data_IF_327088957204
#
_entry.id   IF_327088957204
#
_cell.length_a   1.000
_cell.length_b   1.000
_cell.length_c   1.000
_cell.angle_alpha   90.00
_cell.angle_beta   90.00
_cell.angle_gamma   90.00
#
_symmetry.space_group_name_H-M   'P 1'
#
loop_
_entity.id
_entity.type
_entity.pdbx_description
1 polymer ?
#
# COMPACT_ATOMS: atom_id res chain seq x y z
N UNK A 1 26.52 -47.52 19.48
CA UNK A 1 27.60 -45.95 19.14
C UNK A 1 27.41 -45.69 17.69
N UNK A 2 27.49 -46.21 16.60
CA UNK A 2 27.66 -45.82 15.68
C UNK A 2 26.46 -45.42 14.59
N UNK A 3 25.29 -45.72 15.59
CA UNK A 3 23.92 -45.79 14.86
C UNK A 3 23.30 -44.45 15.31
N UNK A 4 23.74 -43.97 16.54
CA UNK A 4 23.25 -42.63 17.64
C UNK A 4 24.67 -41.46 17.13
N UNK A 5 25.57 -41.96 16.81
CA UNK A 5 26.84 -40.98 16.27
C UNK A 5 26.02 -40.56 14.88
N UNK A 6 25.39 -41.40 14.07
CA UNK A 6 24.91 -40.97 12.74
C UNK A 6 23.59 -40.36 12.68
N UNK A 7 22.80 -40.65 13.72
CA UNK A 7 21.17 -40.01 14.48
C UNK A 7 21.59 -38.32 14.57
N UNK A 8 22.91 -38.18 15.41
CA UNK A 8 23.27 -37.17 15.80
C UNK A 8 23.46 -36.02 14.90
N UNK A 9 24.63 -36.65 13.57
CA UNK A 9 25.27 -35.66 12.71
C UNK A 9 23.74 -35.75 11.62
N UNK A 10 22.98 -36.56 11.28
CA UNK A 10 22.20 -35.91 10.55
C UNK A 10 21.01 -35.33 11.10
N UNK A 11 20.90 -35.45 11.91
CA UNK A 11 19.80 -34.24 12.70
C UNK A 11 20.49 -32.57 12.96
N UNK A 12 21.79 -32.48 13.05
CA UNK A 12 22.47 -31.30 13.07
C UNK A 12 22.59 -31.22 11.36
N UNK A 13 22.17 -31.77 10.52
CA UNK A 13 23.16 -31.39 8.87
C UNK A 13 21.64 -31.42 8.39
N UNK A 14 20.64 -31.26 9.37
CA UNK A 14 18.82 -30.94 8.82
C UNK A 14 18.44 -29.73 9.55
N UNK A 15 19.32 -29.56 10.52
CA UNK A 15 18.66 -27.75 11.32
C UNK A 15 19.55 -27.05 10.48
N UNK A 16 20.75 -27.83 10.23
CA UNK A 16 21.54 -26.55 9.70
C UNK A 16 21.18 -25.96 8.21
N UNK A 17 21.16 -27.13 7.41
CA UNK A 17 19.91 -27.01 5.97
C UNK A 17 18.88 -26.18 6.08
N UNK A 18 17.65 -26.44 7.37
CA UNK A 18 16.75 -26.04 7.70
C UNK A 18 17.00 -24.42 7.66
N UNK A 19 17.63 -23.94 8.57
CA UNK A 19 18.50 -22.17 9.36
C UNK A 19 18.77 -21.26 7.77
N UNK A 20 20.10 -22.45 7.00
CA UNK A 20 20.32 -22.07 5.71
C UNK A 20 18.82 -21.64 4.76
N UNK A 21 18.04 -22.47 4.51
CA UNK A 21 17.08 -22.68 3.71
C UNK A 21 15.81 -21.16 4.20
N UNK A 22 16.10 -21.23 5.73
CA UNK A 22 14.75 -19.92 6.05
C UNK A 22 16.04 -18.61 6.17
N UNK A 23 17.02 -18.41 6.04
CA UNK A 23 17.72 -17.50 5.82
C UNK A 23 17.93 -17.32 4.28
N UNK A 24 17.80 -17.96 3.30
CA UNK A 24 17.84 -17.82 1.76
C UNK A 24 16.33 -17.40 1.68
N UNK A 25 15.10 -17.61 2.19
CA UNK A 25 13.76 -17.52 2.06
C UNK A 25 13.49 -16.05 2.80
N UNK A 26 13.94 -15.34 3.89
CA UNK A 26 13.99 -14.65 4.72
C UNK A 26 14.38 -13.56 3.30
N UNK A 27 15.52 -13.72 2.94
CA UNK A 27 16.20 -12.61 1.71
C UNK A 27 15.46 -12.27 0.28
N UNK A 28 15.00 -13.58 0.11
CA UNK A 28 14.20 -13.45 -1.44
C UNK A 28 13.85 -11.90 -1.91
N UNK A 29 13.00 -10.87 -0.38
CA UNK A 29 12.46 -9.64 -0.27
C UNK A 29 13.78 -8.98 -1.43
N UNK A 30 14.77 -8.82 -0.79
CA UNK A 30 15.85 -8.22 -0.79
C UNK A 30 16.93 -8.18 -1.85
N UNK A 31 16.81 -10.00 -1.93
CA UNK A 31 17.79 -10.43 -3.55
C UNK A 31 17.41 -9.70 -4.90
N UNK A 32 15.70 -10.03 -4.67
CA UNK A 32 15.04 -9.21 -5.69
C UNK A 32 14.99 -7.59 -5.82
N UNK A 33 14.97 -7.21 -4.89
CA UNK A 33 15.11 -5.62 -5.20
C UNK A 33 16.58 -5.17 -5.40
N UNK A 34 17.84 -5.66 -4.72
CA UNK A 34 18.86 -5.80 -5.36
C UNK A 34 18.96 -6.53 -6.83
N UNK A 35 18.43 -6.85 -7.46
CA UNK A 35 19.07 -7.48 -8.94
C UNK A 35 18.19 -6.27 -9.63
N UNK A 36 16.85 -5.45 -8.70
CA UNK A 36 16.32 -4.35 -9.94
C UNK A 36 16.20 -3.11 -9.87
N UNK A 37 17.21 -2.50 -8.51
CA UNK A 37 17.64 -1.05 -8.36
C UNK A 37 18.87 -1.71 -7.37
N UNK A 38 19.44 -0.17 -7.86
CA UNK A 38 21.05 0.26 -7.48
C UNK A 38 20.69 0.21 -5.77
N UNK A 39 22.13 0.39 -5.11
CA UNK A 39 22.23 0.42 -3.51
C UNK A 39 21.41 1.71 -2.87
N UNK A 40 21.42 2.39 -3.49
CA UNK A 40 20.91 3.84 -3.14
C UNK A 40 19.64 4.00 -2.87
N UNK A 41 18.76 3.58 -4.04
CA UNK A 41 17.06 3.06 -4.07
C UNK A 41 16.70 2.07 -2.96
N UNK A 42 17.69 0.88 -3.01
CA UNK A 42 17.30 0.15 -1.82
C UNK A 42 17.69 0.50 -0.23
N UNK A 43 18.18 1.14 -0.06
CA UNK A 43 18.92 1.86 1.02
C UNK A 43 17.74 2.84 1.12
N UNK A 44 17.48 3.71 0.80
CA UNK A 44 15.77 4.47 0.65
C UNK A 44 14.80 3.86 0.89
N UNK A 45 14.81 2.95 0.06
CA UNK A 45 13.35 1.71 0.36
C UNK A 45 13.28 1.34 1.61
N UNK A 46 14.51 0.59 2.24
CA UNK A 46 14.75 0.79 3.82
C UNK A 46 14.69 1.39 4.52
N UNK A 47 15.34 2.61 4.39
CA UNK A 47 14.66 3.63 5.26
C UNK A 47 13.39 4.44 5.57
N UNK A 48 12.55 4.40 4.14
CA UNK A 48 10.86 4.85 3.99
C UNK A 48 10.30 3.26 5.27
N UNK A 49 10.67 2.09 4.66
CA UNK A 49 10.44 1.33 5.97
C UNK A 49 10.54 1.25 7.70
N UNK A 50 11.50 1.85 7.99
CA UNK A 50 12.11 2.26 9.38
C UNK A 50 11.19 3.47 9.79
N UNK A 51 10.88 4.21 8.80
CA UNK A 51 10.13 5.77 9.26
C UNK A 51 8.62 5.26 9.29
N UNK A 52 7.99 4.04 8.35
CA UNK A 52 6.88 3.76 8.32
C UNK A 52 6.41 2.96 9.44
N UNK A 53 7.39 2.00 10.10
CA UNK A 53 7.00 1.49 11.61
C UNK A 53 7.04 2.40 13.02
N UNK A 54 7.60 3.54 12.23
CA UNK A 54 7.34 4.61 13.75
C UNK A 54 6.04 5.32 13.26
N UNK A 55 5.78 5.99 12.32
CA UNK A 55 4.33 6.55 11.45
C UNK A 55 3.01 5.82 11.67
N UNK A 56 3.13 4.63 10.96
CA UNK A 56 2.09 3.46 11.09
C UNK A 56 0.93 3.51 12.37
N UNK A 57 1.74 3.00 13.91
CA UNK A 57 0.61 3.42 14.57
C UNK A 57 0.08 4.90 15.36
N UNK A 58 0.81 5.46 15.02
CA UNK A 58 0.35 7.06 15.20
C UNK A 58 -0.78 7.50 14.12
N UNK A 59 -0.48 6.79 12.88
CA UNK A 59 -1.80 7.30 11.51
C UNK A 59 -3.08 5.99 11.55
N UNK A 60 -2.26 5.44 12.57
CA UNK A 60 -3.75 4.07 12.72
C UNK A 60 -4.71 4.48 13.54
N UNK A 61 -4.20 5.22 14.64
CA UNK A 61 -4.96 5.57 16.11
C UNK A 61 -5.91 7.12 15.84
N UNK A 62 -4.87 8.00 14.82
CA UNK A 62 -5.76 9.23 14.21
C UNK A 62 -6.91 8.98 13.18
N UNK A 63 -6.42 7.62 12.28
CA UNK A 63 -7.66 7.33 11.44
C UNK A 63 -8.83 6.72 12.15
N UNK A 64 -8.88 6.32 13.37
CA UNK A 64 -9.67 6.10 14.10
C UNK A 64 -10.99 7.55 14.59
N UNK A 65 -9.77 8.69 15.14
CA UNK A 65 -10.73 9.96 15.75
C UNK A 65 -11.81 10.47 14.86
N UNK A 66 -12.69 10.55 15.25
CA UNK A 66 -14.01 11.28 14.70
C UNK A 66 -13.88 12.40 14.17
N UNK A 67 -12.95 13.37 14.24
CA UNK A 67 -12.43 14.50 13.54
C UNK A 67 -12.17 14.30 12.17
N UNK A 68 -11.70 12.86 11.74
CA UNK A 68 -10.90 12.36 10.71
C UNK A 68 -11.55 10.96 10.04
N UNK A 69 -12.09 10.54 10.25
CA UNK A 69 -13.11 9.54 10.00
C UNK A 69 -14.14 9.78 9.30
N UNK A 70 -14.87 11.06 8.93
CA UNK A 70 -15.86 11.41 8.42
C UNK A 70 -15.67 11.94 6.87
N UNK A 71 -15.69 11.34 5.84
CA UNK A 71 -15.61 12.34 4.69
C UNK A 71 -16.80 12.63 4.07
N UNK A 72 -16.21 13.63 3.28
CA UNK A 72 -17.64 14.32 2.36
C UNK A 72 -16.84 14.15 0.71
N UNK A 73 -17.66 13.72 -0.17
CA UNK A 73 -17.18 13.89 -1.60
C UNK A 73 -18.90 14.05 -2.60
N UNK A 74 -17.83 14.48 -3.98
CA UNK A 74 -19.13 14.57 -4.83
C UNK A 74 -19.05 13.45 -5.80
N UNK A 75 -20.32 13.01 -5.99
CA UNK A 75 -20.59 11.78 -7.13
C UNK A 75 -21.47 12.27 -7.73
N UNK A 76 -20.78 12.59 -9.19
CA UNK A 76 -21.52 13.58 -10.25
C UNK A 76 -22.02 12.70 -11.29
N UNK A 77 -21.63 11.33 -11.19
CA UNK A 77 -22.26 10.00 -12.09
C UNK A 77 -21.66 10.58 -13.62
N UNK A 78 -20.50 11.35 -14.20
CA UNK A 78 -20.21 11.71 -15.11
C UNK A 78 -18.76 11.06 -16.01
N UNK A 79 -18.95 9.79 -15.97
CA UNK A 79 -18.45 8.60 -16.81
C UNK A 79 -17.77 8.88 -17.94
N UNK A 80 -16.66 9.27 -18.56
CA UNK A 80 -16.37 9.37 -19.50
C UNK A 80 -16.00 8.89 -20.66
N UNK A 81 -15.85 7.91 -20.25
CA UNK A 81 -16.19 6.11 -21.19
C UNK A 81 -17.50 5.56 -21.26
N UNK A 82 -17.12 5.36 -22.21
CA UNK A 82 -18.99 4.12 -22.36
C UNK A 82 -18.74 2.80 -21.43
N UNK A 83 -19.02 2.38 -20.29
CA UNK A 83 -18.57 1.07 -19.70
C UNK A 83 -19.82 0.07 -19.98
N UNK A 84 -18.96 -1.43 -20.49
CA UNK A 84 -20.09 -2.09 -20.58
C UNK A 84 -20.86 -2.60 -18.71
N UNK A 85 -21.93 -2.51 -18.25
CA UNK A 85 -22.18 -2.57 -16.95
C UNK A 85 -21.86 -3.83 -16.61
N UNK A 86 -20.53 -4.19 -15.86
CA UNK A 86 -20.08 -5.25 -14.88
C UNK A 86 -20.83 -4.36 -13.42
N UNK A 87 -22.28 -4.63 -13.76
CA UNK A 87 -22.89 -4.15 -12.16
C UNK A 87 -22.10 -4.77 -10.80
N UNK A 88 -21.62 -4.49 -9.59
CA UNK A 88 -20.92 -5.44 -9.30
C UNK A 88 -22.15 -5.77 -7.93
N UNK A 89 -22.25 -6.75 -8.04
CA UNK A 89 -22.96 -7.82 -7.20
C UNK A 89 -22.68 -8.35 -5.41
N UNK A 90 -21.41 -8.02 -5.02
CA UNK A 90 -20.99 -8.07 -3.57
C UNK A 90 -21.34 -7.01 -3.26
N UNK A 91 -21.97 -7.82 -1.81
CA UNK A 91 -22.30 -6.73 -0.41
C UNK A 91 -21.10 -5.66 -0.39
N UNK A 92 -20.24 -6.29 -0.13
CA UNK A 92 -18.41 -5.31 0.00
C UNK A 92 -18.40 -4.15 -0.94
N UNK A 93 -19.29 -3.96 -1.81
CA UNK A 93 -19.10 -2.97 -2.90
C UNK A 93 -20.10 -1.50 -2.36
N UNK A 94 -20.99 -1.83 -1.42
CA UNK A 94 -21.99 -1.17 -0.74
C UNK A 94 -21.85 -0.21 0.07
N UNK A 95 -21.84 0.97 0.65
CA UNK A 95 -21.48 1.48 1.53
C UNK A 95 -22.55 1.55 2.96
N UNK A 96 -21.68 1.63 3.72
CA UNK A 96 -22.20 1.54 5.16
C UNK A 96 -22.34 2.61 6.00
N UNK A 97 -23.33 3.02 6.53
CA UNK A 97 -23.61 4.47 7.49
C UNK A 97 -23.10 5.65 6.51
N UNK A 98 -23.91 6.02 5.61
CA UNK A 98 -23.52 7.38 4.89
C UNK A 98 -24.88 8.12 4.89
N UNK A 99 -24.66 9.07 4.93
CA UNK A 99 -25.82 10.08 4.83
C UNK A 99 -25.67 11.25 3.80
N UNK A 100 -26.53 11.97 2.76
CA UNK A 100 -26.91 12.56 1.74
C UNK A 100 -27.55 12.39 0.48
N UNK A 101 -28.30 13.20 0.14
CA UNK A 101 -29.58 13.28 -0.68
C UNK A 101 -28.45 14.07 -1.93
N UNK A 102 -28.74 13.91 -2.82
CA UNK A 102 -28.46 14.48 -4.45
C UNK A 102 -26.82 13.80 -4.57
N UNK A 103 -25.97 14.62 -5.30
CA UNK A 103 -24.61 14.41 -5.42
C UNK A 103 -23.48 14.45 -4.49
N UNK A 104 -23.78 14.79 -3.17
CA UNK A 104 -23.12 14.78 -2.40
C UNK A 104 -23.07 14.04 -1.05
N UNK A 105 -22.09 12.99 -0.74
CA UNK A 105 -22.65 11.97 0.04
C UNK A 105 -21.30 12.23 1.23
N UNK A 106 -21.82 12.10 1.93
CA UNK A 106 -20.70 12.15 3.61
C UNK A 106 -21.01 10.61 3.83
N UNK A 107 -19.59 10.19 4.19
CA UNK A 107 -19.47 8.31 4.82
C UNK A 107 -18.33 8.39 6.13
N UNK A 108 -18.70 7.53 6.75
CA UNK A 108 -17.93 7.00 8.10
C UNK A 108 -16.46 5.93 7.49
N UNK A 109 -15.51 6.23 7.24
CA UNK A 109 -14.55 5.88 6.64
C UNK A 109 -14.34 4.29 7.58
N UNK A 110 -14.30 4.23 9.03
CA UNK A 110 -14.10 3.06 9.59
C UNK A 110 -15.46 2.04 9.19
N UNK A 111 -16.11 2.25 8.39
CA UNK A 111 -16.88 1.03 7.55
C UNK A 111 -16.44 0.68 6.54
N UNK A 112 -16.15 1.91 5.63
CA UNK A 112 -16.28 2.04 4.49
C UNK A 112 -14.80 2.20 4.02
N UNK A 113 -14.01 1.61 4.39
CA UNK A 113 -12.43 1.21 4.69
C UNK A 113 -12.48 0.03 3.37
N UNK A 114 -11.16 0.05 2.11
CA UNK A 114 -11.03 -0.39 1.19
C UNK A 114 -11.04 -1.95 1.30
N UNK A 115 -11.45 -3.04 0.82
CA UNK A 115 -11.30 -3.84 0.97
C UNK A 115 -11.54 -4.64 -0.83
N UNK A 116 -11.71 -6.25 -0.36
CA UNK A 116 -11.59 -7.21 -1.99
C UNK A 116 -13.36 -6.97 -2.13
N UNK A 117 -13.64 -6.58 -3.49
CA UNK A 117 -15.11 -6.08 -4.07
C UNK A 117 -15.37 -7.01 -4.94
N UNK A 118 -14.13 -7.75 -5.56
CA UNK A 118 -14.53 -8.71 -6.52
C UNK A 118 -14.39 -7.72 -8.41
N UNK A 119 -14.63 -6.44 -8.31
CA UNK A 119 -14.54 -5.42 -8.95
C UNK A 119 -13.34 -5.83 -9.83
N UNK A 120 -13.57 -5.62 -11.39
CA UNK A 120 -12.61 -5.72 -12.39
C UNK A 120 -12.55 -4.11 -13.13
N UNK A 121 -11.36 -3.25 -12.40
CA UNK A 121 -11.52 -1.80 -12.87
C UNK A 121 -9.81 -1.81 -14.22
N UNK A 122 -9.70 -2.85 -14.63
CA UNK A 122 -8.81 -3.44 -15.61
C UNK A 122 -8.54 -1.42 -16.80
N UNK A 123 -10.01 -1.50 -17.17
CA UNK A 123 -10.13 -0.79 -18.19
C UNK A 123 -10.04 0.38 -18.06
N UNK A 124 -10.83 0.96 -16.66
CA UNK A 124 -10.84 2.24 -16.14
C UNK A 124 -9.47 2.79 -15.84
N UNK A 125 -8.14 1.56 -15.35
CA UNK A 125 -7.05 1.83 -15.35
C UNK A 125 -6.20 2.36 -16.87
N UNK A 126 -6.09 1.39 -17.98
CA UNK A 126 -5.88 1.70 -18.69
C UNK A 126 -6.41 2.71 -19.62
N UNK A 127 -7.30 3.36 -19.49
CA UNK A 127 -7.74 4.52 -19.73
C UNK A 127 -7.09 5.69 -19.06
N UNK A 128 -7.56 6.05 -17.83
CA UNK A 128 -6.19 6.77 -17.07
C UNK A 128 -4.67 6.49 -17.39
N UNK A 129 -3.81 5.93 -17.77
CA UNK A 129 -2.74 5.46 -18.32
C UNK A 129 -2.48 6.34 -19.24
N UNK A 130 -3.28 5.87 -20.70
CA UNK A 130 -3.34 6.04 -21.59
C UNK A 130 -3.10 8.17 -21.95
N UNK A 131 -4.35 8.43 -21.03
CA UNK A 131 -4.65 9.64 -20.98
C UNK A 131 -3.93 10.42 -20.68
N UNK A 132 -3.50 10.46 -19.09
CA UNK A 132 -2.07 10.76 -18.90
C UNK A 132 -0.59 10.86 -19.22
N UNK A 133 -0.70 9.43 -20.12
CA UNK A 133 0.64 9.24 -20.96
C UNK A 133 0.42 10.61 -22.81
N UNK A 134 -1.02 10.41 -22.85
CA UNK A 134 -0.48 11.52 -23.70
C UNK A 134 -0.38 12.78 -23.70
N UNK A 135 -0.45 13.63 -22.22
CA UNK A 135 0.54 14.59 -21.35
C UNK A 135 0.73 14.55 -21.27
N UNK A 136 2.33 13.33 -20.88
CA UNK A 136 3.80 13.63 -20.91
C UNK A 136 4.84 14.08 -21.95
N UNK A 137 4.83 15.13 -20.66
CA UNK A 137 5.98 16.61 -21.26
C UNK A 137 6.71 16.75 -20.29
N UNK A 138 7.30 16.16 -19.48
CA UNK A 138 8.42 16.28 -18.41
C UNK A 138 9.01 15.32 -17.46
N UNK A 139 10.06 15.09 -17.10
CA UNK A 139 10.51 14.03 -16.24
C UNK A 139 9.48 14.22 -14.75
N UNK A 140 9.31 15.80 -14.78
CA UNK A 140 8.38 15.87 -13.23
C UNK A 140 6.94 15.59 -13.65
N UNK A 141 6.32 15.53 -14.91
CA UNK A 141 5.16 15.01 -14.94
C UNK A 141 5.10 13.11 -14.82
N UNK A 142 6.38 12.26 -15.65
CA UNK A 142 6.61 11.40 -15.34
C UNK A 142 6.60 10.58 -13.71
N UNK A 143 7.13 11.83 -12.94
CA UNK A 143 7.29 11.31 -11.46
C UNK A 143 5.85 11.43 -11.24
N UNK A 144 5.43 12.32 -11.32
CA UNK A 144 3.48 12.34 -10.65
C UNK A 144 2.71 11.61 -11.69
N UNK A 145 2.61 10.68 -12.65
CA UNK A 145 2.63 9.18 -13.20
C UNK A 145 2.83 8.30 -12.23
N UNK A 146 4.28 8.38 -11.51
CA UNK A 146 4.66 7.26 -10.42
C UNK A 146 4.07 7.28 -9.26
N UNK A 147 3.60 8.48 -9.01
CA UNK A 147 2.57 8.00 -7.58
C UNK A 147 1.30 7.85 -8.14
N UNK A 148 0.57 7.96 -8.96
CA UNK A 148 -0.57 7.28 -9.62
C UNK A 148 -0.64 6.11 -9.74
N UNK A 149 0.89 5.49 -9.87
CA UNK A 149 0.94 3.81 -10.09
C UNK A 149 1.55 3.71 -9.03
N UNK A 150 1.72 4.72 -7.24
CA UNK A 150 1.91 4.15 -6.25
C UNK A 150 0.61 3.75 -5.84
N UNK A 151 -0.76 4.72 -5.84
CA UNK A 151 -1.80 4.26 -5.74
C UNK A 151 -2.45 3.05 -5.94
N UNK A 152 -2.64 2.87 -7.11
CA UNK A 152 -3.28 1.85 -7.50
C UNK A 152 -2.39 0.58 -7.42
N UNK A 153 -0.94 0.58 -7.05
CA UNK A 153 -0.19 -0.42 -6.43
C UNK A 153 -0.92 -0.56 -4.82
N UNK A 154 -1.07 0.45 -3.87
CA UNK A 154 -1.36 0.56 -2.33
C UNK A 154 -3.09 -0.31 -2.43
N UNK A 155 -3.91 0.25 -3.59
CA UNK A 155 -5.47 -0.44 -3.80
C UNK A 155 -4.96 -1.76 -4.15
N UNK A 156 -3.79 -2.78 -4.85
CA UNK A 156 -4.30 -3.59 -5.26
C UNK A 156 -3.05 -4.72 -3.52
N UNK A 157 -2.36 -4.24 -3.11
CA UNK A 157 -2.21 -4.60 -1.88
C UNK A 157 -3.02 -4.69 -1.00
N UNK A 158 -3.96 -3.35 -0.12
CA UNK A 158 -4.90 -3.57 0.66
C UNK A 158 -5.95 -4.29 0.25
N UNK A 159 -6.52 -4.46 -1.45
CA UNK A 159 -7.50 -5.45 -1.57
C UNK A 159 -6.84 -7.00 -1.74
N UNK A 160 -5.67 -7.27 -1.16
CA UNK A 160 -5.20 -8.94 -1.12
C UNK A 160 -4.98 -9.04 0.29
N UNK A 161 -5.08 -7.91 1.04
CA UNK A 161 -4.76 -8.18 2.88
C UNK A 161 -5.92 -7.90 3.46
N UNK A 162 -7.34 -7.43 2.71
CA UNK A 162 -8.28 -7.64 3.18
C UNK A 162 -9.53 -8.37 2.02
N UNK A 163 -8.55 -9.63 1.70
CA UNK A 163 -9.00 -10.45 0.74
C UNK A 163 -10.25 -11.32 1.37
N UNK A 164 -11.42 -10.95 0.94
CA UNK A 164 -13.25 -11.89 0.91
C UNK A 164 -12.83 -13.18 0.73
N UNK A 165 -12.88 -14.26 1.67
CA UNK A 165 -12.98 -15.72 1.36
C UNK A 165 -14.54 -15.97 1.68
N UNK A 166 -15.23 -14.87 1.61
CA UNK A 166 -16.72 -15.09 1.88
C UNK A 166 -17.43 -15.53 3.15
N UNK A 167 -17.02 -16.56 3.66
CA UNK A 167 -16.62 -16.56 5.38
C UNK A 167 -15.97 -15.62 6.13
N UNK A 168 -15.04 -15.21 5.89
CA UNK A 168 -13.68 -14.44 6.67
C UNK A 168 -13.28 -13.51 5.50
N UNK A 169 -12.33 -12.41 6.05
CA UNK A 169 -12.11 -11.26 5.43
C UNK A 169 -10.21 -11.82 6.01
N UNK A 170 -9.34 -11.86 5.20
CA UNK A 170 -7.97 -11.89 5.73
C UNK A 170 -6.92 -11.70 4.71
N UNK A 171 -5.61 -11.83 4.47
CA UNK A 171 -4.81 -11.85 3.86
C UNK A 171 -4.81 -13.24 2.21
N UNK A 172 -4.49 -13.07 1.41
CA UNK A 172 -4.43 -13.68 0.22
C UNK A 172 -2.93 -13.50 -0.39
N UNK A 173 -1.93 -14.48 -0.08
CA UNK A 173 -0.45 -14.03 -0.39
C UNK A 173 -0.68 -14.52 -1.15
N UNK A 174 -0.71 -15.79 -2.38
CA UNK A 174 -0.67 -15.81 -3.42
C UNK A 174 -1.50 -14.88 -4.35
N UNK A 175 -2.73 -13.95 -3.96
CA UNK A 175 -2.77 -13.20 -5.31
C UNK A 175 -2.25 -11.81 -5.05
N UNK A 176 -1.89 -11.81 -3.21
CA UNK A 176 -0.82 -10.67 -3.60
C UNK A 176 0.37 -10.79 -4.52
N UNK A 177 1.22 -11.81 -4.83
CA UNK A 177 2.36 -12.14 -5.26
C UNK A 177 1.72 -12.09 -6.99
N UNK A 178 0.80 -12.89 -7.35
CA UNK A 178 -0.11 -12.25 -8.96
C UNK A 178 -0.07 -10.99 -9.06
N UNK A 179 -0.26 -10.05 -8.30
CA UNK A 179 -1.02 -8.64 -8.35
C UNK A 179 0.38 -7.68 -8.07
N UNK A 180 1.37 -7.92 -7.18
CA UNK A 180 2.29 -7.10 -6.87
C UNK A 180 3.20 -7.51 -6.18
N UNK A 181 3.35 -8.63 -5.91
CA UNK A 181 4.88 -8.78 -5.09
C UNK A 181 5.83 -9.89 -6.38
N UNK A 182 5.20 -10.10 -7.24
CA UNK A 182 6.34 -10.49 -8.72
C UNK A 182 6.68 -8.96 -9.16
N UNK A 183 6.07 -7.98 -9.27
CA UNK A 183 6.17 -6.66 -9.42
C UNK A 183 7.20 -5.69 -9.03
N UNK A 184 8.11 -5.50 -8.94
CA UNK A 184 9.10 -4.60 -8.20
C UNK A 184 9.07 -3.24 -8.65
N UNK A 185 8.90 -2.67 -9.82
CA UNK A 185 8.35 -1.58 -10.17
C UNK A 185 6.94 -1.19 -9.13
N UNK A 186 6.01 -2.19 -9.14
CA UNK A 186 4.88 -1.64 -8.60
C UNK A 186 5.13 -1.13 -7.02
N UNK A 187 5.81 -1.90 -6.17
CA UNK A 187 6.64 -2.00 -4.88
C UNK A 187 7.37 -0.23 -4.96
N UNK A 188 8.28 -0.46 -5.59
CA UNK A 188 9.21 0.73 -5.85
C UNK A 188 8.18 1.93 -5.51
N UNK A 189 7.35 1.91 -7.08
CA UNK A 189 6.27 3.60 -7.02
C UNK A 189 5.38 3.11 -5.37
N UNK A 190 4.97 2.45 -4.67
CA UNK A 190 4.57 2.57 -3.11
C UNK A 190 5.12 3.26 -2.38
N UNK A 191 6.53 2.78 -2.59
CA UNK A 191 7.56 3.32 -1.40
C UNK A 191 7.69 5.07 -1.90
N UNK A 192 7.80 4.80 -3.37
CA UNK A 192 7.94 6.35 -3.93
C UNK A 192 6.29 7.05 -3.58
N UNK A 193 5.14 6.76 -3.46
CA UNK A 193 4.35 7.95 -2.92
C UNK A 193 4.09 7.70 -1.72
N UNK A 194 4.63 6.96 -0.60
CA UNK A 194 4.93 6.98 0.73
C UNK A 194 6.04 7.87 0.93
N UNK A 195 7.15 7.97 0.29
CA UNK A 195 8.47 9.25 0.75
C UNK A 195 7.47 10.59 0.32
N UNK A 196 6.52 10.82 -0.85
CA UNK A 196 5.99 12.00 -1.51
C UNK A 196 5.09 12.11 -0.09
N UNK A 197 4.23 11.85 0.46
CA UNK A 197 3.20 11.92 1.68
C UNK A 197 4.38 12.18 3.08
N UNK A 198 5.19 11.65 3.22
CA UNK A 198 5.69 11.92 4.29
C UNK A 198 6.77 13.25 3.70
N UNK A 199 6.99 13.52 2.94
CA UNK A 199 7.91 14.95 2.37
C UNK A 199 6.33 16.07 2.72
N UNK A 200 5.29 15.73 2.03
CA UNK A 200 4.04 17.17 1.88
C UNK A 200 4.00 17.08 4.17
N UNK A 201 3.91 16.11 4.71
CA UNK A 201 3.61 16.12 5.58
C UNK A 201 4.14 17.21 6.90
N UNK A 202 5.70 17.38 6.36
CA UNK A 202 6.29 18.71 7.15
C UNK A 202 5.41 19.69 6.77
N UNK A 203 4.76 20.11 5.94
CA UNK A 203 4.07 21.40 5.50
C UNK A 203 2.61 21.41 6.20
N UNK A 204 2.51 20.08 6.82
CA UNK A 204 1.13 20.57 7.30
C UNK A 204 0.49 21.28 8.46
N UNK A 205 0.28 22.80 8.25
CA UNK A 205 0.24 23.19 9.29
C UNK A 205 -1.45 23.40 9.69
N UNK A 206 -1.74 23.08 10.99
CA UNK A 206 -2.90 22.72 11.65
C UNK A 206 -3.06 24.31 12.45
N UNK A 207 -2.71 25.28 12.52
CA UNK A 207 -2.95 26.50 13.27
C UNK A 207 -4.11 27.35 12.50
N UNK A 208 -4.45 27.08 11.02
CA UNK A 208 -5.61 27.41 10.94
C UNK A 208 -7.18 26.30 10.70
N UNK A 209 -6.82 25.05 11.37
CA UNK A 209 -8.05 24.07 10.94
C UNK A 209 -9.07 23.94 12.53
N UNK A 210 -9.91 24.13 12.99
CA UNK A 210 -10.58 24.52 13.98
C UNK A 210 -10.49 22.81 14.48
N UNK A 211 -9.77 22.85 15.18
CA UNK A 211 -9.33 20.89 15.37
C UNK A 211 -9.61 20.67 17.02
N UNK A 212 -9.87 19.92 18.40
CA UNK A 212 -9.69 19.50 19.06
C UNK A 212 -8.11 20.16 19.33
N UNK A 213 -7.88 20.38 20.53
CA UNK A 213 -6.82 19.82 21.30
C UNK A 213 -5.40 18.79 21.30
N UNK A 214 -6.77 17.64 21.75
CA UNK A 214 -5.77 16.58 21.66
C UNK A 214 -5.99 15.61 20.23
N UNK A 215 -6.55 16.12 19.16
CA UNK A 215 -6.47 15.84 18.09
C UNK A 215 -5.23 17.13 17.34
N UNK A 216 -5.17 17.87 17.76
CA UNK A 216 -3.75 18.68 17.00
C UNK A 216 -2.89 17.50 17.46
N UNK A 217 -2.32 17.39 18.80
CA UNK A 217 -1.61 17.11 19.68
C UNK A 217 -0.84 15.23 18.74
N UNK A 218 -2.16 14.55 18.02
CA UNK A 218 -1.59 13.61 17.93
C UNK A 218 -1.13 13.85 16.14
N UNK A 219 -2.20 14.93 15.64
CA UNK A 219 -1.31 15.53 14.04
C UNK A 219 0.33 15.82 14.24
N UNK A 220 0.85 16.56 15.23
CA UNK A 220 1.72 16.93 15.61
C UNK A 220 2.77 15.63 15.78
N UNK A 221 2.39 14.60 16.67
CA UNK A 221 3.07 13.26 16.79
C UNK A 221 3.88 12.42 15.61
N UNK A 222 2.65 12.77 14.40
CA UNK A 222 2.78 12.17 12.95
C UNK A 222 3.92 13.37 12.35
N UNK A 223 3.78 14.39 12.38
CA UNK A 223 4.40 15.17 11.63
C UNK A 223 6.09 15.21 12.53
N UNK A 224 5.82 15.38 13.75
CA UNK A 224 7.12 15.14 14.48
C UNK A 224 8.22 14.17 14.14
N UNK A 225 7.63 12.93 14.12
CA UNK A 225 8.35 11.70 13.37
C UNK A 225 9.27 11.61 12.14
N UNK A 226 9.07 12.60 11.68
CA UNK A 226 9.26 12.80 10.19
C UNK A 226 10.98 13.49 10.46
N UNK A 227 11.11 14.08 11.34
CA UNK A 227 12.72 14.81 12.03
C UNK A 227 13.50 13.91 12.49
N UNK A 228 13.16 12.24 12.75
CA UNK A 228 14.09 11.58 13.50
C UNK A 228 14.92 11.33 11.84
N UNK A 229 14.81 11.36 11.03
CA UNK A 229 15.01 10.55 9.54
C UNK A 229 15.09 11.20 8.57
N UNK A 230 15.79 12.33 7.91
CA UNK A 230 15.61 13.13 6.74
C UNK A 230 15.50 12.37 5.47
N UNK A 231 14.68 11.94 4.93
CA UNK A 231 14.87 11.33 3.43
C UNK A 231 16.02 12.05 2.26
N UNK A 232 16.86 10.84 2.33
CA UNK A 232 17.60 11.31 1.34
C UNK A 232 17.40 11.22 -0.18
N UNK A 233 17.18 12.00 -0.96
CA UNK A 233 17.17 12.30 -2.50
C UNK A 233 15.50 11.95 -3.47
N UNK A 234 15.05 11.83 -2.20
CA UNK A 234 13.03 11.29 -2.74
C UNK A 234 12.43 12.93 -3.31
N UNK A 235 13.33 13.76 -3.25
CA UNK A 235 12.79 15.13 -3.48
C UNK A 235 12.60 15.58 -4.79
N UNK A 236 11.91 14.80 -5.27
CA UNK A 236 11.66 15.21 -7.40
C UNK A 236 10.97 16.70 -7.11
N UNK A 237 10.29 16.52 -6.18
CA UNK A 237 8.92 17.73 -6.33
C UNK A 237 9.75 19.18 -5.58
N UNK A 238 10.91 19.33 -5.38
CA UNK A 238 11.45 20.51 -4.85
C UNK A 238 11.10 21.88 -5.62
N UNK A 239 11.11 21.68 -6.59
CA UNK A 239 11.34 22.94 -7.83
C UNK A 239 10.30 23.04 -8.69
N UNK A 240 8.96 22.61 -7.74
CA UNK A 240 7.45 22.87 -9.14
C UNK A 240 6.93 24.64 -9.37
N UNK A 241 7.18 24.34 -10.61
CA UNK A 241 6.81 25.49 -11.56
C UNK A 241 5.28 25.66 -11.70
N UNK A 242 4.45 26.51 -11.81
CA UNK A 242 3.23 26.96 -11.81
C UNK A 242 2.50 25.86 -13.04
N UNK A 243 3.35 25.89 -14.28
CA UNK A 243 2.91 25.21 -14.95
C UNK A 243 2.67 23.75 -14.87
N UNK A 244 3.52 23.42 -14.22
CA UNK A 244 3.47 21.72 -12.74
C UNK A 244 2.46 21.39 -12.52
N UNK A 245 2.25 22.66 -11.50
CA UNK A 245 0.78 22.83 -10.56
C UNK A 245 -0.74 22.74 -11.40
N UNK A 246 -0.50 23.51 -12.45
CA UNK A 246 -1.91 23.31 -13.59
C UNK A 246 -1.86 22.15 -14.01
N UNK A 247 -0.72 21.69 -14.49
CA UNK A 247 -0.64 20.05 -15.16
C UNK A 247 -1.35 19.23 -14.49
N UNK A 248 -0.97 18.89 -13.09
CA UNK A 248 -1.01 17.77 -11.65
C UNK A 248 -2.52 18.52 -11.42
N UNK A 249 -3.36 19.61 -11.24
CA UNK A 249 -4.95 19.79 -11.32
C UNK A 249 -5.56 19.54 -11.95
N UNK A 250 -5.11 19.66 -13.54
CA UNK A 250 -5.59 18.64 -14.41
C UNK A 250 -5.92 17.43 -14.83
N UNK A 251 -5.18 16.90 -14.40
CA UNK A 251 -4.30 15.48 -14.32
C UNK A 251 -5.22 14.86 -12.77
N UNK A 252 -5.60 15.87 -12.20
CA UNK A 252 -6.22 15.17 -10.65
C UNK A 252 -7.83 15.05 -11.06
N UNK A 253 -8.12 16.25 -11.91
CA UNK A 253 -9.74 16.73 -11.89
C UNK A 253 -9.93 15.15 -12.79
N UNK A 254 -8.94 14.86 -14.14
CA UNK A 254 -8.96 13.66 -14.72
C UNK A 254 -9.57 12.50 -14.25
N UNK A 255 -8.32 12.11 -13.05
CA UNK A 255 -8.35 10.95 -12.21
C UNK A 255 -9.71 10.74 -11.66
N UNK A 256 -10.16 12.16 -11.07
CA UNK A 256 -11.51 12.27 -10.12
C UNK A 256 -12.70 11.66 -11.07
N UNK A 257 -12.73 12.34 -12.47
CA UNK A 257 -13.88 12.20 -13.34
C UNK A 257 -13.83 10.63 -13.78
N UNK A 258 -12.65 9.86 -14.05
CA UNK A 258 -12.56 8.16 -14.21
C UNK A 258 -13.31 7.69 -12.68
N UNK A 259 -12.93 8.15 -11.78
CA UNK A 259 -13.54 7.40 -10.27
C UNK A 259 -15.25 7.51 -10.66
N UNK A 260 -15.78 8.38 -11.59
CA UNK A 260 -17.48 8.33 -11.31
C UNK A 260 -17.51 7.47 -12.36
N UNK A 261 -17.31 6.31 -13.16
CA UNK A 261 -16.81 5.64 -14.07
C UNK A 261 -16.80 4.09 -13.15
N UNK A 262 -16.30 3.72 -11.59
CA UNK A 262 -16.41 3.17 -10.91
C UNK A 262 -17.96 2.70 -10.13
N UNK A 263 -18.39 1.48 -10.60
CA UNK A 263 -19.54 1.08 -9.83
C UNK A 263 -19.59 0.49 -8.70
N UNK A 264 -18.50 0.02 -8.05
CA UNK A 264 -18.21 0.15 -6.42
C UNK A 264 -18.29 0.97 -6.19
N UNK A 265 -19.54 1.32 -5.14
CA UNK A 265 -19.28 2.35 -4.26
C UNK A 265 -18.27 2.98 -3.63
N UNK A 266 -17.92 1.70 -2.61
CA UNK A 266 -16.66 1.55 -1.89
C UNK A 266 -15.69 1.93 -2.68
N UNK A 267 -15.48 1.50 -3.68
CA UNK A 267 -14.49 1.62 -4.47
C UNK A 267 -14.03 3.24 -4.52
N UNK A 268 -15.14 4.02 -5.05
CA UNK A 268 -15.23 4.92 -5.75
C UNK A 268 -14.85 5.78 -4.40
N UNK A 269 -15.36 6.18 -3.58
CA UNK A 269 -15.01 6.92 -2.60
C UNK A 269 -13.33 6.45 -1.87
N UNK A 270 -13.08 5.07 -1.74
CA UNK A 270 -11.56 4.66 -1.36
C UNK A 270 -10.74 5.78 -2.72
N UNK A 271 -11.03 5.92 -3.80
CA UNK A 271 -10.52 6.15 -4.99
C UNK A 271 -10.31 7.55 -4.74
N UNK A 272 -11.70 8.14 -5.11
CA UNK A 272 -11.92 9.91 -4.28
C UNK A 272 -11.11 10.15 -3.35
N UNK A 273 -11.20 9.76 -2.29
CA UNK A 273 -10.07 10.19 -0.88
C UNK A 273 -8.75 9.90 -1.43
N UNK A 274 -8.28 8.92 -2.22
CA UNK A 274 -6.89 8.83 -2.28
C UNK A 274 -6.49 9.91 -3.31
N UNK A 275 -7.37 10.58 -4.27
CA UNK A 275 -7.32 11.48 -5.52
C UNK A 275 -6.79 12.90 -4.48
N UNK A 276 -8.06 13.25 -3.54
CA UNK A 276 -7.96 13.99 -3.04
C UNK A 276 -6.86 14.49 -2.15
N UNK A 277 -6.14 13.69 -1.41
CA UNK A 277 -5.10 13.18 -0.23
C UNK A 277 -3.94 13.54 -1.04
N UNK A 278 -4.07 13.21 -2.68
CA UNK A 278 -3.06 13.63 -3.66
C UNK A 278 -2.88 15.11 -3.70
N UNK A 279 -3.56 15.32 -4.40
CA UNK A 279 -4.05 16.76 -4.52
C UNK A 279 -3.81 17.93 -3.22
N UNK A 280 -4.35 17.30 -2.34
CA UNK A 280 -3.81 17.79 -0.98
C UNK A 280 -2.20 17.88 -0.67
N UNK A 281 -1.30 17.31 -0.89
CA UNK A 281 0.20 16.95 -0.46
C UNK A 281 0.94 17.56 -1.54
N UNK A 282 0.24 18.00 -2.58
CA UNK A 282 0.96 18.43 -3.98
C UNK A 282 0.73 19.91 -3.21
N UNK A 283 -0.49 20.79 -3.10
CA UNK A 283 -0.64 21.87 -3.19
C UNK A 283 0.50 21.90 -1.45
N UNK A 284 0.35 21.59 -0.35
CA UNK A 284 1.43 22.00 0.64
C UNK A 284 3.30 21.45 -0.06
N UNK A 285 3.08 20.78 -0.30
CA UNK A 285 4.76 20.97 -1.15
C UNK A 285 5.26 22.40 -2.02
N UNK A 286 3.92 23.00 -2.98
CA UNK A 286 4.24 23.59 -4.27
C UNK A 286 3.95 25.03 -3.18
N UNK A 287 3.24 25.52 -1.76
CA UNK A 287 3.20 26.39 -1.14
C UNK A 287 3.91 26.27 0.44
N UNK A 288 4.88 25.34 0.32
CA UNK A 288 6.06 25.18 1.46
C UNK A 288 6.31 26.64 2.46
N UNK A 289 6.82 27.48 1.70
CA UNK A 289 7.65 28.55 1.78
C UNK A 289 6.00 29.94 2.63
N UNK A 290 5.09 29.76 1.91
CA UNK A 290 3.67 30.03 2.25
C UNK A 290 2.58 29.92 3.21
N UNK A 291 2.84 28.59 3.20
CA UNK A 291 1.59 27.70 3.92
C UNK A 291 0.28 27.66 2.84
N UNK A 292 -0.27 26.74 2.79
CA UNK A 292 -1.69 26.26 2.50
C UNK A 292 -2.59 26.58 3.44
N UNK A 293 -4.20 27.45 2.96
CA UNK A 293 -5.46 27.21 4.01
C UNK A 293 -5.86 25.72 3.84
N UNK A 294 -6.06 25.09 4.44
CA UNK A 294 -6.96 23.87 4.19
C UNK A 294 -7.43 23.32 5.25
N UNK A 295 -9.06 23.37 3.86
CA UNK A 295 -10.55 22.59 4.61
C UNK A 295 -10.36 21.68 5.45
N UNK A 296 -11.45 21.24 6.37
CA UNK A 296 -10.95 20.23 7.14
C UNK A 296 -11.36 18.82 6.29
N UNK A 297 -12.00 18.90 5.63
CA UNK A 297 -12.06 17.76 4.25
C UNK A 297 -10.64 17.29 3.37
N UNK A 298 -9.94 18.31 3.30
CA UNK A 298 -7.92 18.00 2.62
C UNK A 298 -7.22 17.76 4.10
N UNK A 299 -7.49 17.88 5.01
CA UNK A 299 -6.91 17.46 6.16
C UNK A 299 -7.45 15.75 5.98
N UNK A 300 -8.39 15.39 6.08
CA UNK A 300 -8.74 14.22 6.38
C UNK A 300 -8.59 13.41 4.99
N UNK A 301 -8.49 14.20 3.95
CA UNK A 301 -7.78 13.33 2.65
C UNK A 301 -6.64 13.33 2.67
N UNK A 302 -5.68 14.17 3.32
CA UNK A 302 -4.27 13.63 3.21
C UNK A 302 -4.18 12.75 4.41
N UNK A 303 -4.46 12.73 5.54
CA UNK A 303 -4.20 12.11 6.89
C UNK A 303 -4.61 10.42 6.73
N UNK A 304 -6.09 10.16 5.83
CA UNK A 304 -6.08 8.89 5.71
C UNK A 304 -5.69 8.44 4.88
N UNK A 305 -5.54 9.17 3.32
CA UNK A 305 -4.86 8.93 2.74
C UNK A 305 -3.08 8.06 2.78
N UNK A 306 -2.87 8.94 3.88
CA UNK A 306 -1.61 8.91 4.36
C UNK A 306 -1.32 7.26 5.34
N UNK A 307 -2.02 7.15 5.87
CA UNK A 307 -2.89 5.77 6.54
C UNK A 307 -2.61 4.54 5.81
N UNK A 308 -3.20 4.66 4.29
CA UNK A 308 -3.56 3.75 3.88
C UNK A 308 -2.17 3.66 3.16
N UNK A 309 -1.34 4.60 2.89
CA UNK A 309 -0.46 4.01 2.34
C UNK A 309 0.52 3.30 2.95
N UNK A 310 0.73 4.02 4.21
CA UNK A 310 1.34 3.38 5.32
C UNK A 310 1.25 1.89 5.54
N UNK A 311 -0.28 1.68 5.74
CA UNK A 311 -0.79 0.41 6.13
C UNK A 311 -0.32 -1.03 4.89
N UNK A 312 -0.45 -0.22 3.33
CA UNK A 312 0.24 -0.78 2.53
C UNK A 312 1.64 -1.16 2.49
N UNK A 313 2.43 0.00 2.83
CA UNK A 313 4.04 -0.64 2.96
C UNK A 313 3.76 -1.46 3.77
N UNK A 314 3.18 -1.40 5.33
CA UNK A 314 3.70 -2.82 6.40
C UNK A 314 2.60 -3.52 5.88
N UNK A 315 1.52 -3.76 4.98
CA UNK A 315 1.43 -5.21 4.13
C UNK A 315 2.28 -5.88 3.60
N UNK A 316 3.41 -4.94 2.47
CA UNK A 316 4.29 -5.35 1.64
C UNK A 316 4.86 -6.33 2.71
N UNK A 317 5.81 -5.95 3.47
CA UNK A 317 6.80 -6.45 4.46
C UNK A 317 6.04 -7.86 5.13
N UNK A 318 4.79 -7.57 5.65
CA UNK A 318 3.59 -9.32 6.47
C UNK A 318 3.31 -10.06 5.03
N UNK A 319 3.14 -9.55 3.76
CA UNK A 319 2.74 -10.67 3.31
C UNK A 319 4.48 -11.37 2.36
N UNK A 320 5.35 -10.76 2.49
CA UNK A 320 7.05 -11.29 1.92
C UNK A 320 7.39 -12.09 3.34
N UNK A 321 6.76 -12.00 4.13
CA UNK A 321 6.77 -12.83 5.89
C UNK A 321 5.99 -13.66 5.42
N UNK A 322 5.13 -13.83 5.44
CA UNK A 322 4.13 -14.95 5.46
C UNK A 322 4.64 -15.81 4.29
N UNK A 323 4.54 -15.59 3.18
CA UNK A 323 5.09 -16.26 2.11
C UNK A 323 6.27 -17.35 2.73
N UNK A 324 7.52 -16.48 3.07
CA UNK A 324 8.69 -16.72 4.16
C UNK A 324 8.36 -18.11 4.92
N UNK A 325 7.40 -18.13 5.71
CA UNK A 325 6.73 -19.07 6.62
C UNK A 325 6.41 -19.81 6.49
N UNK A 326 5.54 -19.83 5.10
CA UNK A 326 4.41 -21.11 4.14
C UNK A 326 5.95 -21.90 3.91
N UNK A 327 6.44 -21.28 2.68
CA UNK A 327 7.04 -22.06 2.32
C UNK A 327 8.54 -22.36 3.12
N UNK A 328 9.13 -22.24 4.34
CA UNK A 328 9.67 -22.75 5.34
C UNK A 328 8.69 -23.77 5.61
N UNK A 329 7.64 -23.83 5.89
CA UNK A 329 6.98 -24.81 6.86
C UNK A 329 6.85 -26.18 5.56
N UNK A 330 6.37 -25.96 4.65
CA UNK A 330 6.49 -26.80 3.20
C UNK A 330 7.85 -27.68 3.20
N UNK A 331 9.20 -26.87 3.23
CA UNK A 331 10.38 -27.55 3.51
C UNK A 331 10.89 -28.36 4.75
N UNK A 332 10.70 -28.11 5.77
CA UNK A 332 10.06 -28.61 6.97
C UNK A 332 9.46 -29.77 6.84
N UNK A 333 8.16 -30.22 6.46
CA UNK A 333 7.16 -31.24 6.26
C UNK A 333 8.19 -31.99 5.17
N UNK A 334 8.69 -31.62 3.85
CA UNK A 334 9.10 -32.63 2.64
C UNK A 334 10.57 -33.06 3.39
N UNK A 335 11.48 -32.30 3.66
CA UNK A 335 12.80 -32.61 4.75
C UNK A 335 12.49 -33.88 5.93
N UNK A 336 11.19 -33.41 6.96
CA UNK A 336 10.92 -34.80 7.68
C UNK A 336 10.06 -36.13 6.88
N UNK A 337 9.73 -36.06 5.57
CA UNK A 337 9.11 -36.96 5.05
C UNK A 337 10.33 -38.07 4.41
N UNK A 338 11.44 -36.84 3.80
CA UNK A 338 12.53 -37.35 2.94
C UNK A 338 13.03 -38.08 4.28
N UNK A 339 13.22 -37.83 5.30
CA UNK A 339 14.24 -38.67 6.21
C UNK A 339 13.16 -39.92 6.93
N UNK A 340 12.15 -39.93 6.87
CA UNK A 340 11.24 -40.82 7.52
C UNK A 340 11.46 -41.98 6.32
N UNK A 341 11.49 -41.69 4.76
CA UNK A 341 11.49 -42.58 3.95
C UNK A 341 13.07 -43.35 4.25
N UNK A 342 13.82 -42.62 4.13
CA UNK A 342 14.90 -43.06 4.18
C UNK A 342 15.47 -43.82 5.53
N UNK A 343 14.75 -43.52 6.98
CA UNK A 343 14.52 -44.29 7.54
C UNK A 343 14.14 -45.80 7.66
N UNK A 344 13.04 -45.72 7.13
CA UNK A 344 11.61 -47.06 6.60
C UNK A 344 12.77 -47.49 5.26
N UNK A 345 13.78 -47.62 4.86
CA UNK A 345 14.12 -47.93 3.33
C UNK A 345 15.67 -48.72 4.63
N UNK A 346 16.35 -48.26 5.43
CA UNK A 346 16.89 -48.72 6.53
C UNK A 346 16.31 -50.11 7.46
N UNK A 347 15.65 -49.75 8.00
CA UNK A 347 14.53 -50.30 8.72
C UNK A 347 14.75 -51.68 8.11
N UNK A 348 13.76 -52.00 6.70
CA UNK A 348 13.50 -52.76 5.38
C UNK A 348 14.48 -53.70 5.41
N UNK A 349 16.20 -52.93 5.01
CA UNK A 349 17.72 -53.52 4.97
C UNK A 349 17.89 -54.30 5.78
N UNK A 350 17.53 -53.67 7.27
CA UNK A 350 18.50 -54.64 8.45
C UNK A 350 17.21 -55.63 8.81
N UNK A 351 16.02 -55.74 8.66
CA UNK A 351 15.07 -56.69 8.73
C UNK A 351 15.17 -58.12 7.72
N UNK A 352 16.14 -57.76 6.67
CA UNK A 352 16.17 -58.71 5.35
C UNK A 352 17.34 -59.20 5.73
N UNK A 353 18.61 -58.92 6.25
CA UNK A 353 19.63 -59.78 7.00
C UNK A 353 19.16 -60.44 8.15
#
# INVERSE_FOLDING_TARGET
>A
MLIASFQILLSINLAAISVLSYNYLISQKEVVFKSYYNQEQVENMNHIEQINNALFPLLEDISFDPEFRIYRYTDTLNCPIVMNQDECHVETCNLKNFEGEDSIITVDLKYNGEKYTGQQGQNIWLNIYEELGKNSTSEIHNHFINLIKGIHSSISVSITEQFDYGTKTGANVDFFFLRVGYYPDRIYNLYFLQSFLIQASKFLYLNKTELPQLTQLKVQGVLSSYNLMPLYKFDYFQNLTQQDLEQFRNDTLLLNNYMDCVHCKRCKVNGKLQIHGLETSIDLLFHREKGVELEKNDVIAFLNTFQKISSSVKSIESMFERRTQTLFQYCKLSGFGFVFLVFLSLVAILMKR
#
